data_IF_534562710421
#
_entry.id   IF_534562710421
#
_cell.length_a   1.000
_cell.length_b   1.000
_cell.length_c   1.000
_cell.angle_alpha   90.00
_cell.angle_beta   90.00
_cell.angle_gamma   90.00
#
_symmetry.space_group_name_H-M   'P 1'
#
loop_
_entity.id
_entity.type
_entity.pdbx_description
1 polymer ?
#
# COMPACT_ATOMS: atom_id res chain seq x y z
N UNK A 1 -13.85 27.92 -26.07
CA UNK A 1 -11.99 27.44 -26.17
C UNK A 1 -12.72 26.41 -24.96
N UNK A 2 -12.15 25.40 -25.37
CA UNK A 2 -11.88 23.91 -24.59
C UNK A 2 -10.98 24.07 -23.65
N UNK A 3 -11.16 24.01 -22.38
CA UNK A 3 -10.35 23.52 -21.45
C UNK A 3 -9.81 22.35 -21.92
N UNK A 4 -8.32 22.16 -21.99
CA UNK A 4 -7.71 21.00 -21.89
C UNK A 4 -7.50 20.48 -20.63
N UNK A 5 -8.04 18.41 -20.71
CA UNK A 5 -8.30 18.24 -19.31
C UNK A 5 -6.99 18.24 -18.90
N UNK A 6 -6.95 18.67 -17.47
CA UNK A 6 -5.11 18.64 -16.79
C UNK A 6 -4.88 17.42 -16.10
N UNK A 7 -4.18 16.52 -17.21
CA UNK A 7 -3.74 15.02 -17.14
C UNK A 7 -2.97 15.06 -15.66
N UNK A 8 -3.83 14.47 -14.88
CA UNK A 8 -3.57 14.11 -13.47
C UNK A 8 -1.68 12.91 -13.64
N UNK A 9 -0.90 13.68 -13.20
CA UNK A 9 0.39 13.26 -12.58
C UNK A 9 0.36 11.70 -12.89
N UNK A 10 0.81 11.12 -13.75
CA UNK A 10 0.76 9.71 -13.73
C UNK A 10 2.34 9.44 -12.94
N UNK A 11 1.91 8.38 -12.09
CA UNK A 11 2.60 7.38 -10.75
C UNK A 11 3.82 6.98 -11.22
N UNK A 12 5.02 7.79 -11.36
CA UNK A 12 6.42 7.02 -11.56
C UNK A 12 6.76 6.37 -11.01
N UNK A 13 6.66 4.74 -10.71
CA UNK A 13 6.78 3.83 -9.74
C UNK A 13 7.83 2.39 -10.99
N UNK A 14 8.37 1.91 -9.88
CA UNK A 14 9.37 0.79 -10.73
C UNK A 14 10.56 1.58 -11.35
N UNK A 15 11.57 0.56 -10.83
CA UNK A 15 12.88 0.83 -11.14
C UNK A 15 12.65 -0.46 -12.12
N UNK A 16 13.01 -0.29 -13.69
CA UNK A 16 13.36 -1.38 -14.52
C UNK A 16 15.00 -2.34 -14.48
N UNK A 17 14.72 -3.57 -14.01
CA UNK A 17 15.89 -4.37 -14.20
C UNK A 17 16.56 -4.54 -15.49
N UNK A 18 17.32 -3.53 -15.53
CA UNK A 18 18.42 -3.33 -16.64
C UNK A 18 19.83 -3.69 -16.42
N UNK A 19 20.37 -4.84 -16.33
CA UNK A 19 21.72 -5.32 -15.78
C UNK A 19 22.87 -4.20 -16.32
N UNK A 20 22.56 -3.40 -17.28
CA UNK A 20 23.65 -2.65 -18.56
C UNK A 20 22.85 -1.21 -18.72
N UNK A 21 21.93 -1.08 -17.77
CA UNK A 21 21.42 0.61 -17.67
C UNK A 21 21.38 0.94 -15.96
N UNK A 22 21.77 2.53 -16.06
CA UNK A 22 21.28 3.20 -14.47
C UNK A 22 19.46 2.85 -14.44
N UNK A 23 19.43 2.61 -13.26
CA UNK A 23 17.99 2.59 -12.83
C UNK A 23 17.11 3.22 -13.55
N UNK A 24 16.13 3.13 -14.23
CA UNK A 24 15.16 4.58 -14.89
C UNK A 24 13.75 4.31 -14.73
N UNK A 25 12.99 4.98 -14.03
CA UNK A 25 11.72 5.22 -13.75
C UNK A 25 10.81 5.04 -14.71
N UNK A 26 9.89 4.44 -14.35
CA UNK A 26 8.88 4.38 -15.72
C UNK A 26 7.40 4.41 -15.05
N UNK A 27 6.43 4.91 -15.95
CA UNK A 27 5.01 5.35 -15.69
C UNK A 27 4.43 3.72 -16.05
N UNK A 28 3.83 3.22 -15.37
CA UNK A 28 2.91 2.05 -15.40
C UNK A 28 1.56 2.54 -14.52
N UNK A 29 0.51 1.67 -15.08
CA UNK A 29 -0.75 1.53 -14.90
C UNK A 29 -1.19 -0.25 -14.57
N UNK A 30 -0.25 -0.72 -14.67
CA UNK A 30 -0.50 -2.23 -14.45
C UNK A 30 0.56 -2.50 -13.01
N UNK A 31 -0.03 -3.57 -11.63
CA UNK A 31 0.40 -3.82 -11.00
C UNK A 31 1.47 -4.82 -11.54
N UNK A 32 2.71 -4.68 -10.35
CA UNK A 32 4.09 -5.06 -10.88
C UNK A 32 3.47 -6.84 -11.15
N UNK A 33 4.33 -7.79 -12.17
CA UNK A 33 4.47 -8.68 -12.16
C UNK A 33 4.96 -9.75 -10.86
N UNK A 34 4.22 -10.06 -9.98
CA UNK A 34 5.08 -11.18 -8.85
C UNK A 34 5.51 -12.18 -9.08
N UNK A 35 6.69 -12.62 -9.22
CA UNK A 35 7.23 -14.21 -9.41
C UNK A 35 7.73 -14.62 -8.17
N UNK A 36 7.02 -16.01 -7.84
CA UNK A 36 7.44 -17.09 -7.00
C UNK A 36 8.50 -17.07 -5.75
N UNK A 37 9.50 -15.67 -6.67
CA UNK A 37 11.04 -15.98 -5.51
C UNK A 37 10.86 -13.87 -5.09
N UNK A 38 9.69 -13.71 -5.65
CA UNK A 38 9.41 -12.12 -4.87
C UNK A 38 9.48 -11.93 -3.45
N UNK A 39 9.68 -11.04 -2.71
CA UNK A 39 10.17 -10.70 -1.62
C UNK A 39 8.92 -9.43 -1.60
N UNK A 40 8.03 -9.32 -0.60
CA UNK A 40 6.87 -8.31 -0.73
C UNK A 40 7.05 -7.40 0.93
N UNK A 41 7.74 -6.39 0.58
CA UNK A 41 7.74 -5.27 2.22
C UNK A 41 7.01 -4.25 1.80
N UNK A 42 5.91 -4.02 2.79
CA UNK A 42 5.18 -2.44 2.48
C UNK A 42 4.75 -2.44 3.84
N UNK A 43 5.25 -0.92 3.88
CA UNK A 43 5.01 0.21 5.21
C UNK A 43 4.64 1.36 5.03
N UNK A 44 3.48 1.45 5.80
CA UNK A 44 2.96 2.69 6.30
C UNK A 44 2.75 3.63 7.53
N UNK A 45 2.84 4.84 7.38
CA UNK A 45 2.97 5.37 8.73
C UNK A 45 1.69 6.17 9.48
N UNK A 46 0.81 6.49 8.84
CA UNK A 46 -0.30 7.36 9.32
C UNK A 46 -1.14 5.83 10.23
N UNK A 47 -0.97 6.91 11.45
CA UNK A 47 -1.73 6.44 12.70
C UNK A 47 -3.16 6.40 12.61
N UNK A 48 -4.44 6.06 13.99
CA UNK A 48 -5.20 6.35 14.04
C UNK A 48 -5.83 7.56 14.36
N UNK A 49 -5.38 8.70 14.51
CA UNK A 49 -5.29 9.62 14.52
C UNK A 49 -5.39 10.72 13.29
N UNK A 50 -4.39 10.04 12.32
CA UNK A 50 -3.76 10.64 10.94
C UNK A 50 -4.37 10.32 9.79
N UNK A 51 -5.20 9.33 9.76
CA UNK A 51 -5.58 8.29 9.34
C UNK A 51 -6.69 8.80 8.20
N UNK A 52 -7.27 9.94 8.50
CA UNK A 52 -8.62 9.89 8.47
C UNK A 52 -9.00 10.20 6.48
N UNK A 53 -9.24 9.46 6.03
CA UNK A 53 -9.71 9.87 4.53
C UNK A 53 -9.99 10.75 3.88
N UNK A 54 -10.59 11.45 4.38
CA UNK A 54 -11.41 13.27 3.91
C UNK A 54 -9.61 14.16 4.00
N UNK A 55 -8.92 13.99 4.67
CA UNK A 55 -7.25 14.87 5.10
C UNK A 55 -6.31 13.68 4.05
N UNK A 56 -5.47 12.94 5.41
CA UNK A 56 -4.16 12.23 4.17
C UNK A 56 -4.51 10.96 4.29
N UNK A 57 -5.20 10.38 4.74
CA UNK A 57 -5.41 8.94 4.89
C UNK A 57 -5.38 8.16 4.07
N UNK A 58 -5.08 9.05 2.37
CA UNK A 58 -5.17 8.02 1.07
C UNK A 58 -4.16 7.10 1.42
N UNK A 59 -3.03 7.21 1.87
CA UNK A 59 -2.02 6.53 2.24
C UNK A 59 -2.38 5.11 2.80
N UNK A 60 -3.35 5.33 3.43
CA UNK A 60 -4.10 3.62 3.95
C UNK A 60 -4.64 3.26 2.71
N UNK A 61 -5.56 4.03 2.53
CA UNK A 61 -6.32 3.02 0.87
C UNK A 61 -5.60 2.51 0.06
N UNK A 62 -4.10 3.35 -0.33
CA UNK A 62 -3.44 2.76 -1.02
C UNK A 62 -2.38 0.93 -0.52
N UNK A 63 -2.31 1.26 0.67
CA UNK A 63 -1.73 0.26 1.41
C UNK A 63 -2.48 -0.79 1.59
N UNK A 64 -3.87 -0.84 1.81
CA UNK A 64 -4.56 -1.91 1.91
C UNK A 64 -5.34 -2.68 0.88
N UNK A 65 -5.14 -1.27 -0.28
CA UNK A 65 -5.63 -1.86 -1.58
C UNK A 65 -4.75 -2.83 -2.35
N UNK A 66 -3.34 -2.61 -1.94
CA UNK A 66 -2.37 -3.43 -2.89
C UNK A 66 -2.33 -5.15 -1.37
N UNK A 67 -2.09 -4.58 -0.21
CA UNK A 67 -2.30 -5.80 0.43
C UNK A 67 -3.54 -6.78 -0.19
N UNK A 68 -4.51 -6.40 -0.13
CA UNK A 68 -5.95 -7.34 -0.96
C UNK A 68 -4.79 -8.02 -1.89
N UNK A 69 -5.22 -7.18 -3.31
CA UNK A 69 -4.65 -7.64 -4.40
C UNK A 69 -2.91 -8.30 -4.54
N UNK A 70 -2.62 -8.31 -3.71
CA UNK A 70 -0.91 -8.61 -3.62
C UNK A 70 -1.41 -10.54 -2.64
N UNK A 71 -2.20 -10.46 -1.69
CA UNK A 71 -2.54 -11.68 -0.88
C UNK A 71 -1.94 -13.06 -1.73
N UNK A 72 -1.33 -13.46 -1.10
CA UNK A 72 -0.99 -14.68 -1.13
C UNK A 72 0.09 -15.04 -2.72
N UNK A 73 0.46 -14.17 -3.35
CA UNK A 73 1.36 -13.87 -4.12
C UNK A 73 2.79 -13.58 -3.69
N UNK A 74 4.10 -14.20 -4.26
CA UNK A 74 5.12 -14.45 -4.14
C UNK A 74 5.72 -14.45 -2.95
N UNK A 75 6.88 -15.05 -2.46
CA UNK A 75 7.53 -16.28 -1.33
C UNK A 75 7.40 -15.73 -0.50
N UNK A 76 7.00 -14.49 0.30
CA UNK A 76 6.65 -14.04 1.51
C UNK A 76 6.26 -12.59 1.28
N UNK A 77 5.55 -12.04 2.40
CA UNK A 77 5.24 -11.15 2.47
C UNK A 77 5.46 -10.58 3.65
N UNK A 78 5.48 -8.87 4.10
CA UNK A 78 5.48 -8.34 5.45
C UNK A 78 4.79 -6.87 5.03
N UNK A 79 3.67 -6.92 5.55
CA UNK A 79 2.54 -5.61 6.12
C UNK A 79 3.30 -4.67 7.01
N UNK A 80 3.31 -3.69 7.66
CA UNK A 80 3.83 -2.79 8.59
C UNK A 80 2.90 -1.96 8.45
N UNK A 81 2.09 -1.22 9.66
CA UNK A 81 1.42 0.00 9.69
C UNK A 81 2.00 0.62 11.23
N UNK A 82 1.68 1.78 11.29
CA UNK A 82 1.43 2.43 12.42
C UNK A 82 -0.03 2.02 13.18
N UNK A 83 -0.92 1.85 12.35
CA UNK A 83 -2.69 1.97 12.68
C UNK A 83 -3.54 0.66 12.97
N UNK A 84 -3.83 0.23 13.56
CA UNK A 84 -4.69 -1.03 14.03
C UNK A 84 -5.71 -0.76 12.63
N UNK A 85 -5.57 -1.81 11.45
CA UNK A 85 -6.99 -1.80 10.83
C UNK A 85 -8.75 -2.02 11.40
N UNK A 86 -8.80 -2.27 13.14
CA UNK A 86 -9.85 -2.42 13.34
C UNK A 86 -10.18 -1.47 13.73
N UNK A 87 -9.46 -0.50 14.53
CA UNK A 87 -9.22 1.07 14.94
C UNK A 87 -9.70 1.62 13.82
N UNK A 88 -9.09 1.90 12.54
CA UNK A 88 -9.22 2.48 11.45
C UNK A 88 -10.89 2.15 11.27
N UNK A 89 -11.22 1.07 10.89
CA UNK A 89 -12.82 1.39 10.33
C UNK A 89 -13.79 1.42 11.52
N UNK A 90 -13.11 0.75 12.22
CA UNK A 90 -14.20 1.73 13.76
C UNK A 90 -14.40 2.93 13.70
N UNK A 91 -13.17 3.93 14.07
CA UNK A 91 -13.45 5.12 13.59
C UNK A 91 -13.52 6.30 12.22
N UNK A 92 -13.43 5.54 10.96
CA UNK A 92 -13.41 6.18 10.03
C UNK A 92 -14.16 5.47 8.93
N UNK A 93 -15.38 4.21 9.17
CA UNK A 93 -15.58 3.41 8.26
C UNK A 93 -15.00 2.83 7.25
N UNK A 94 -15.29 2.06 6.29
CA UNK A 94 -14.45 1.58 4.95
C UNK A 94 -13.81 2.60 4.46
N UNK A 95 -12.69 1.97 3.86
CA UNK A 95 -11.59 2.68 3.32
C UNK A 95 -11.62 2.13 1.67
N UNK A 96 -11.99 3.78 1.04
CA UNK A 96 -12.40 3.80 -0.41
C UNK A 96 -10.87 4.10 -1.33
N UNK A 97 -10.42 3.23 -2.59
CA UNK A 97 -9.36 3.36 -3.18
C UNK A 97 -10.24 4.04 -4.61
N UNK A 98 -9.27 4.56 -5.32
CA UNK A 98 -9.74 5.52 -6.50
C UNK A 98 -10.49 6.62 -6.18
N UNK A 99 -10.27 7.67 -7.31
CA UNK A 99 -10.82 8.78 -7.73
C UNK A 99 -12.38 9.41 -7.19
N UNK A 100 -12.09 10.20 -5.87
CA UNK A 100 -13.49 10.56 -5.61
C UNK A 100 -14.48 10.85 -6.66
N UNK A 101 -14.40 11.29 -7.57
CA UNK A 101 -15.34 11.43 -8.89
C UNK A 101 -15.97 10.57 -9.45
N UNK A 102 -15.01 9.41 -9.49
CA UNK A 102 -16.04 8.02 -9.97
C UNK A 102 -16.37 6.69 -8.91
N UNK A 103 -16.78 5.58 -9.70
CA UNK A 103 -17.00 4.34 -8.71
C UNK A 103 -15.82 4.04 -7.89
N UNK A 104 -15.56 4.50 -6.75
CA UNK A 104 -14.62 4.15 -5.73
C UNK A 104 -14.80 2.29 -5.16
N UNK A 105 -13.05 1.80 -5.13
CA UNK A 105 -13.31 0.30 -4.85
C UNK A 105 -12.95 0.47 -3.43
N UNK A 106 -14.14 -0.69 -2.34
CA UNK A 106 -13.78 -0.57 -0.70
C UNK A 106 -12.26 -1.47 -1.00
N UNK A 107 -11.46 -0.99 -0.21
CA UNK A 107 -9.69 -1.60 -0.09
C UNK A 107 -9.68 -2.19 1.24
N UNK A 108 -10.44 -1.70 2.59
CA UNK A 108 -10.26 -1.95 3.65
C UNK A 108 -11.51 -1.41 3.99
N UNK A 109 -12.32 -2.58 5.22
CA UNK A 109 -13.77 -2.71 6.00
C UNK A 109 -13.58 -3.74 6.53
N UNK A 110 -14.61 -3.93 7.36
CA UNK A 110 -14.55 -5.03 8.82
C UNK A 110 -14.96 -5.97 7.78
N UNK A 111 -15.27 -6.67 7.25
CA UNK A 111 -16.37 -7.55 6.66
C UNK A 111 -14.63 -8.42 6.21
N UNK A 112 -13.93 -7.28 5.52
CA UNK A 112 -12.48 -7.72 4.79
C UNK A 112 -11.83 -8.50 6.19
N UNK A 113 -11.69 -7.93 7.20
CA UNK A 113 -10.92 -8.27 8.43
C UNK A 113 -11.58 -9.67 9.25
N UNK A 114 -13.10 -9.44 9.37
CA UNK A 114 -13.46 -10.47 9.94
C UNK A 114 -13.01 -12.23 9.27
N UNK A 115 -13.37 -11.73 7.75
CA UNK A 115 -12.94 -12.92 6.70
C UNK A 115 -11.77 -13.28 5.93
N UNK A 116 -10.78 -12.59 7.12
CA UNK A 116 -9.22 -12.50 6.80
C UNK A 116 -9.13 -12.43 5.36
N UNK A 117 -9.54 -11.61 4.44
CA UNK A 117 -9.19 -11.37 2.94
C UNK A 117 -7.82 -10.61 2.85
N UNK A 118 -7.09 -10.21 3.69
CA UNK A 118 -6.38 -9.26 3.64
C UNK A 118 -4.98 -9.72 4.10
N UNK A 119 -3.63 -9.71 3.54
CA UNK A 119 -2.69 -10.35 4.29
C UNK A 119 -2.36 -10.04 5.56
N UNK A 120 -2.14 -10.51 6.90
CA UNK A 120 -1.95 -10.00 8.16
C UNK A 120 -0.71 -8.54 8.57
N UNK A 121 -1.10 -7.47 9.22
CA UNK A 121 -0.28 -6.98 9.21
C UNK A 121 0.31 -6.81 10.57
N UNK A 122 1.80 -6.27 10.71
CA UNK A 122 2.14 -5.79 11.50
C UNK A 122 1.97 -4.48 12.21
N UNK A 123 1.75 -4.42 13.46
CA UNK A 123 1.02 -3.04 14.32
C UNK A 123 2.75 -2.22 15.12
N UNK A 124 2.88 -1.61 14.57
CA UNK A 124 4.33 -0.90 15.26
C UNK A 124 3.92 0.62 15.38
N UNK A 125 4.88 0.63 16.84
CA UNK A 125 5.07 2.35 17.13
C UNK A 125 5.60 3.04 15.66
N UNK A 126 5.06 4.43 15.90
CA UNK A 126 5.33 5.47 14.29
C UNK A 126 6.93 5.54 14.78
N UNK A 127 7.33 5.46 15.98
CA UNK A 127 8.53 6.08 16.02
C UNK A 127 9.20 4.60 16.03
N UNK A 128 9.18 3.58 15.71
CA UNK A 128 9.97 2.06 15.48
C UNK A 128 9.94 1.78 14.03
N UNK A 129 8.92 2.71 13.04
CA UNK A 129 8.65 1.61 11.87
C UNK A 129 10.00 1.74 11.28
N UNK A 130 10.94 2.91 11.03
CA UNK A 130 12.38 2.88 10.21
C UNK A 130 12.71 1.88 10.88
N UNK A 131 13.27 1.58 12.14
CA UNK A 131 14.11 0.40 12.53
C UNK A 131 14.01 -1.22 11.99
N UNK A 132 12.31 -0.96 11.90
CA UNK A 132 11.27 -2.28 11.85
C UNK A 132 11.47 -2.14 10.63
N UNK A 133 11.28 -2.08 9.54
CA UNK A 133 11.07 -1.91 8.29
C UNK A 133 12.67 -2.24 8.01
N UNK A 134 14.13 -1.61 8.30
CA UNK A 134 15.27 -1.80 7.81
C UNK A 134 15.79 -3.47 8.60
N UNK A 135 15.33 -3.89 9.50
CA UNK A 135 15.43 -5.01 10.36
C UNK A 135 14.39 -6.18 8.97
N UNK A 136 13.30 -5.81 8.81
CA UNK A 136 12.89 -6.63 8.06
C UNK A 136 13.66 -7.11 6.43
N UNK A 137 14.17 -6.20 6.13
CA UNK A 137 14.81 -5.90 4.90
C UNK A 137 16.34 -6.38 4.66
N UNK A 138 16.90 -6.19 6.07
CA UNK A 138 18.50 -6.87 6.46
C UNK A 138 18.60 -8.32 6.75
N UNK A 139 17.30 -8.44 7.68
CA UNK A 139 17.23 -10.04 8.41
C UNK A 139 17.09 -11.20 7.02
N UNK A 140 16.98 -10.72 5.65
CA UNK A 140 16.53 -11.58 4.15
C UNK A 140 17.60 -12.05 3.44
N UNK A 141 18.99 -10.67 3.67
CA UNK A 141 20.00 -11.05 2.87
C UNK A 141 21.06 -12.26 3.31
N UNK A 142 20.67 -12.94 4.13
CA UNK A 142 21.42 -14.38 5.10
C UNK A 142 20.95 -15.20 3.96
#
# INVERSE_FOLDING_TARGET
MATLPEKQPLAKSGYARMPDRLPSTFVSSTVPCIFDNTVILAATHPTVSTADPSDDGWFISDFYAFNYLLKGLGMHQTWITAADPRKLVEKYGAYLHSNPYEDRKVCLDKDMLDQQQITPVTIVRSGEMIDRVLSEANGRQN
#
